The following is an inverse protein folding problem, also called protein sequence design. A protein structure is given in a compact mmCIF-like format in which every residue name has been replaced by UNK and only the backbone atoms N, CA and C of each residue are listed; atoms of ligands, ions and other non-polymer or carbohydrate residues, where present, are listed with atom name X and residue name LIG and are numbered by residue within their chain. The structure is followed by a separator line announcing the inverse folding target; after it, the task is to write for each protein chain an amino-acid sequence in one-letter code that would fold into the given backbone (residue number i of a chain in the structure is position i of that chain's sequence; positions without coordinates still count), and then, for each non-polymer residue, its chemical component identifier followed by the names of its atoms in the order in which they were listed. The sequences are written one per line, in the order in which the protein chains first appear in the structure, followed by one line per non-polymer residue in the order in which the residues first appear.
data_IF_073992074166
#
_entry.id   IF_073992074166
#
_cell.length_a   1.000
_cell.length_b   1.000
_cell.length_c   1.000
_cell.angle_alpha   90.00
_cell.angle_beta   90.00
_cell.angle_gamma   90.00
#
_symmetry.space_group_name_H-M   'P 1'
#
loop_
_entity.id
_entity.type
_entity.pdbx_description
1 polymer ?
#
# COMPACT_ATOMS: atom_id res chain seq x y z
N UNK A 1 -22.93 7.85 1.96
CA UNK A 1 -21.88 9.09 1.73
C UNK A 1 -20.27 8.14 2.71
N UNK A 2 -20.88 8.57 3.89
CA UNK A 2 -19.35 7.54 4.92
C UNK A 2 -18.80 6.28 4.25
N UNK A 3 -19.49 5.22 3.87
CA UNK A 3 -19.41 4.34 3.46
C UNK A 3 -18.40 4.13 1.79
N UNK A 4 -19.18 5.12 1.18
CA UNK A 4 -19.01 5.34 0.16
C UNK A 4 -16.77 6.07 0.38
N UNK A 5 -17.05 7.07 1.10
CA UNK A 5 -15.62 7.25 1.61
C UNK A 5 -14.74 6.39 1.21
N UNK A 6 -14.78 5.66 2.34
CA UNK A 6 -14.25 4.63 3.70
C UNK A 6 -13.60 3.23 2.08
N UNK A 7 -14.74 3.10 1.34
CA UNK A 7 -14.58 2.29 -0.26
C UNK A 7 -13.56 2.78 -0.68
N UNK A 8 -13.58 4.27 -1.15
CA UNK A 8 -12.81 4.72 -2.31
C UNK A 8 -11.38 5.37 -1.29
N UNK A 9 -11.34 5.35 -0.17
CA UNK A 9 -9.86 5.70 0.16
C UNK A 9 -9.01 4.02 0.62
N UNK A 10 -9.91 3.02 1.25
CA UNK A 10 -9.56 1.93 1.14
C UNK A 10 -8.40 1.14 -0.39
N UNK A 11 -9.08 1.82 -1.37
CA UNK A 11 -9.15 1.52 -2.78
C UNK A 11 -7.45 2.33 -2.77
N UNK A 12 -7.97 3.63 -2.88
CA UNK A 12 -6.38 4.81 -3.07
C UNK A 12 -5.34 3.76 -1.93
N UNK A 13 -5.92 3.34 -1.05
CA UNK A 13 -4.12 3.08 -0.11
C UNK A 13 -3.97 1.39 -0.23
N UNK A 14 -4.71 1.07 -1.12
CA UNK A 14 -4.41 -0.21 -1.66
C UNK A 14 -3.39 -0.37 -2.76
N UNK A 15 -3.74 0.60 -4.15
CA UNK A 15 -2.95 1.23 -5.32
C UNK A 15 -1.80 2.12 -4.59
N UNK A 16 -1.45 3.01 -3.79
CA UNK A 16 -0.68 3.44 -3.18
C UNK A 16 0.20 2.09 -2.71
N UNK A 17 -0.01 1.50 -1.94
CA UNK A 17 0.67 0.15 -1.25
C UNK A 17 0.99 -0.75 -2.33
N UNK A 18 0.85 -1.05 -3.16
CA UNK A 18 1.53 -1.88 -4.83
C UNK A 18 2.33 -0.97 -5.10
N UNK A 19 1.73 0.63 -5.77
CA UNK A 19 2.71 1.59 -6.72
C UNK A 19 4.28 1.19 -5.60
N UNK A 20 3.88 1.44 -4.41
CA UNK A 20 5.32 1.45 -3.27
C UNK A 20 6.16 0.35 -3.45
N UNK A 21 5.46 -1.25 -3.35
CA UNK A 21 5.96 -2.55 -3.84
C UNK A 21 6.77 -2.17 -5.38
N UNK A 22 6.22 -1.79 -6.29
CA UNK A 22 6.67 -2.32 -7.61
C UNK A 22 7.77 -0.61 -7.79
N UNK A 23 7.83 0.17 -6.87
CA UNK A 23 8.95 1.45 -6.55
C UNK A 23 9.81 0.99 -6.26
N UNK A 24 10.05 -0.09 -4.59
CA UNK A 24 11.11 -0.91 -4.49
C UNK A 24 11.48 -2.14 -5.24
N UNK A 25 10.90 -3.02 -6.02
CA UNK A 25 11.31 -3.87 -7.11
C UNK A 25 11.97 -3.26 -8.23
N UNK A 26 11.67 -1.83 -8.56
CA UNK A 26 12.73 -1.14 -9.53
C UNK A 26 14.19 -0.62 -8.67
N UNK A 27 13.90 0.22 -7.73
CA UNK A 27 15.34 0.04 -6.63
C UNK A 27 15.85 -1.08 -6.55
N UNK A 28 15.50 -2.21 -6.49
CA UNK A 28 16.14 -3.29 -6.63
C UNK A 28 17.32 -3.72 -7.10
N UNK A 29 16.89 -3.02 -8.61
CA UNK A 29 17.59 -3.60 -9.49
C UNK A 29 18.74 -2.00 -9.80
N UNK A 30 18.56 -1.39 -9.23
CA UNK A 30 19.55 0.25 -8.73
C UNK A 30 20.73 -0.26 -7.61
N UNK A 31 20.89 -1.43 -7.26
CA UNK A 31 21.51 -1.58 -6.45
C UNK A 31 21.42 -0.71 -4.58
N UNK A 32 19.91 -0.58 -4.62
CA UNK A 32 19.81 0.68 -3.28
C UNK A 32 20.03 -0.57 -2.40
N UNK A 33 20.48 0.51 -0.96
CA UNK A 33 20.41 -0.61 0.46
C UNK A 33 19.60 -1.44 0.69
N UNK A 34 19.49 -2.53 1.44
CA UNK A 34 18.73 -3.64 1.43
C UNK A 34 17.68 -2.91 2.79
N UNK A 35 18.31 -2.31 3.54
CA UNK A 35 17.81 -1.94 4.80
C UNK A 35 16.34 -1.01 4.61
N UNK A 36 17.21 0.10 3.69
CA UNK A 36 16.17 0.91 2.66
C UNK A 36 14.92 0.36 2.06
N UNK A 37 15.04 -0.83 1.26
CA UNK A 37 14.21 -1.66 0.63
C UNK A 37 13.22 -2.42 1.42
N UNK A 38 13.49 -3.22 2.64
CA UNK A 38 12.97 -3.46 3.02
C UNK A 38 11.62 -2.24 4.10
N UNK A 39 12.46 -0.67 5.00
CA UNK A 39 11.60 -0.54 5.22
C UNK A 39 11.02 0.29 3.87
N UNK A 40 10.83 0.22 2.80
CA UNK A 40 10.13 0.98 1.92
C UNK A 40 8.44 -0.45 1.86
N UNK A 41 9.30 -1.49 1.41
CA UNK A 41 8.22 -2.60 1.30
C UNK A 41 7.28 -2.93 2.61
N UNK A 42 8.29 -2.49 3.90
CA UNK A 42 7.18 -2.64 5.07
C UNK A 42 5.82 -1.72 5.41
N UNK A 43 6.06 -0.31 4.58
CA UNK A 43 5.49 1.01 4.35
C UNK A 43 4.20 -0.05 3.36
N UNK A 44 5.21 -0.37 2.07
CA UNK A 44 3.94 -0.26 1.46
C UNK A 44 3.12 -1.90 1.49
N UNK A 45 3.32 -2.42 2.34
CA UNK A 45 2.68 -3.60 3.18
C UNK A 45 1.38 -3.43 3.44
N UNK A 46 1.70 -2.48 4.70
CA UNK A 46 0.95 -1.64 5.84
C UNK A 46 -0.06 -0.94 4.72
N UNK A 47 -0.12 0.11 3.92
CA UNK A 47 -0.64 0.51 2.95
C UNK A 47 -1.66 -0.48 2.32
N UNK A 48 -1.13 -1.44 1.94
CA UNK A 48 -2.05 -2.40 1.12
C UNK A 48 -3.22 -3.23 2.24
N UNK A 49 -2.81 -3.55 3.37
CA UNK A 49 -3.54 -4.54 4.12
C UNK A 49 -4.45 -2.96 4.70
N UNK A 50 -4.27 -2.09 5.46
CA UNK A 50 -5.31 -0.83 5.78
C UNK A 50 -6.53 -0.36 4.61
N UNK A 51 -5.62 -0.65 3.66
CA UNK A 51 -6.40 -0.31 2.23
C UNK A 51 -7.55 -1.32 1.92
N UNK A 52 -7.10 -2.57 2.49
CA UNK A 52 -8.21 -4.03 2.27
C UNK A 52 -8.81 -3.82 3.61
N UNK A 53 -8.29 -3.56 4.61
CA UNK A 53 -9.26 -3.28 5.64
C UNK A 53 -10.31 -2.57 5.65
N UNK A 54 -10.03 -1.32 5.42
CA UNK A 54 -10.88 -0.33 4.85
C UNK A 54 -12.27 -0.37 4.08
N UNK A 55 -11.69 -0.95 2.65
CA UNK A 55 -12.30 -1.50 1.97
C UNK A 55 -13.35 -2.48 2.44
N UNK A 56 -13.16 -3.47 3.64
CA UNK A 56 -13.85 -4.44 3.93
C UNK A 56 -15.34 -3.81 4.87
N UNK A 57 -14.51 -3.31 5.47
CA UNK A 57 -15.14 -2.38 6.43
C UNK A 57 -16.24 -1.12 5.88
N UNK A 58 -15.88 -0.89 4.71
CA UNK A 58 -17.12 -0.03 3.67
C UNK A 58 -18.17 -1.18 3.96
N UNK A 59 -17.84 -2.59 3.63
CA UNK A 59 -19.05 -3.43 2.89
C UNK A 59 -20.12 -3.96 4.23
N UNK A 60 -19.30 -4.00 5.70
CA UNK A 60 -19.86 -4.46 6.72
C UNK A 60 -21.07 -3.06 7.07
#
# INVERSE_FOLDING_TARGET
MKRVILYYSGLVLQAMGFAMMLYVFMLFFGKTEMGSLLNLSLIGIVEFYIGYYLTGLSRR
#
